data_IF_164339355986
#
_entry.id   IF_164339355986
#
_cell.length_a   1.000
_cell.length_b   1.000
_cell.length_c   1.000
_cell.angle_alpha   90.00
_cell.angle_beta   90.00
_cell.angle_gamma   90.00
#
_symmetry.space_group_name_H-M   'P 1'
#
loop_
_entity.id
_entity.type
_entity.pdbx_description
1 polymer ?
#
# COMPACT_ATOMS: atom_id res chain seq x y z
N UNK A 1 -19.11 5.63 2.98
CA UNK A 1 -19.21 4.56 1.94
C UNK A 1 -17.85 3.91 1.99
N UNK A 2 -17.63 2.94 1.83
CA UNK A 2 -16.24 2.08 1.43
C UNK A 2 -15.45 1.79 0.39
N UNK A 3 -14.41 2.09 0.54
CA UNK A 3 -13.01 2.07 -1.05
C UNK A 3 -12.93 0.77 -0.71
N UNK A 4 -12.91 -0.29 0.29
CA UNK A 4 -12.60 -1.42 -0.49
C UNK A 4 -13.41 -2.19 0.91
N UNK A 5 -14.44 -3.30 0.44
CA UNK A 5 -14.82 -3.86 1.73
C UNK A 5 -14.49 -5.95 1.41
N UNK A 6 -14.42 -6.22 2.05
CA UNK A 6 -14.36 -7.62 2.02
C UNK A 6 -14.88 -8.57 3.25
N UNK A 7 -15.49 -9.50 2.81
CA UNK A 7 -16.16 -10.62 3.40
C UNK A 7 -15.69 -12.31 3.56
N UNK A 8 -15.89 -12.75 4.42
CA UNK A 8 -15.26 -13.64 4.98
C UNK A 8 -14.22 -14.56 3.86
N UNK A 9 -13.56 -13.61 3.48
CA UNK A 9 -12.07 -13.92 2.41
C UNK A 9 -11.14 -14.83 3.10
N UNK A 10 -11.25 -15.83 2.46
CA UNK A 10 -10.25 -17.61 2.58
C UNK A 10 -9.49 -17.67 1.38
N UNK A 11 -7.91 -17.39 1.59
CA UNK A 11 -7.08 -17.98 0.51
C UNK A 11 -5.64 -19.06 1.53
N UNK A 12 -5.46 -19.78 0.43
CA UNK A 12 -4.37 -20.66 0.62
C UNK A 12 -3.54 -20.92 -0.12
N UNK A 13 -2.68 -21.18 -0.08
CA UNK A 13 -1.74 -21.54 -1.10
C UNK A 13 -1.36 -23.31 -1.29
N UNK A 14 -0.87 -23.23 -2.61
CA UNK A 14 -1.07 -24.88 -2.51
C UNK A 14 0.19 -25.28 -1.98
N UNK A 15 0.41 -26.34 -1.15
CA UNK A 15 1.00 -26.91 -0.20
C UNK A 15 1.25 -26.43 1.13
N UNK A 16 0.85 -25.36 1.21
CA UNK A 16 0.59 -24.33 2.70
C UNK A 16 -0.19 -25.63 3.34
N UNK A 17 -0.27 -25.94 5.08
CA UNK A 17 -0.45 -26.53 5.75
C UNK A 17 -1.86 -25.60 5.91
N UNK A 18 -1.77 -24.04 6.13
CA UNK A 18 -2.97 -23.66 6.95
C UNK A 18 -2.82 -22.76 5.62
N UNK A 19 -4.35 -21.72 5.75
CA UNK A 19 -4.70 -20.80 5.12
C UNK A 19 -3.78 -19.39 5.21
N UNK A 20 -3.50 -18.79 4.61
CA UNK A 20 -2.39 -17.28 4.49
C UNK A 20 -3.60 -16.32 5.12
N UNK A 21 -5.01 -16.60 4.44
CA UNK A 21 -6.20 -15.17 5.24
C UNK A 21 -7.04 -16.59 4.80
N UNK A 22 -7.88 -16.40 6.39
CA UNK A 22 -8.76 -17.01 7.31
C UNK A 22 -10.32 -16.87 7.67
N UNK A 23 -11.03 -16.30 6.54
CA UNK A 23 -12.51 -15.92 7.18
C UNK A 23 -12.17 -13.94 7.29
N UNK A 24 -11.06 -13.58 6.97
CA UNK A 24 -11.23 -12.25 6.80
C UNK A 24 -12.20 -11.61 6.74
N UNK A 25 -12.63 -10.22 7.88
CA UNK A 25 -13.77 -9.59 7.03
C UNK A 25 -13.06 -7.82 7.42
N UNK A 26 -13.43 -6.89 6.48
CA UNK A 26 -12.57 -5.74 6.83
C UNK A 26 -13.27 -4.95 6.10
N UNK A 27 -13.66 -3.46 6.51
CA UNK A 27 -13.91 -2.47 5.63
C UNK A 27 -12.81 -1.18 5.69
N UNK A 28 -12.60 -0.60 4.71
CA UNK A 28 -11.67 0.80 4.85
C UNK A 28 -12.94 1.75 4.20
N UNK A 29 -13.13 2.77 4.79
CA UNK A 29 -13.81 3.64 4.06
C UNK A 29 -12.88 4.84 3.45
N UNK A 30 -13.92 5.21 2.56
CA UNK A 30 -13.21 6.03 1.56
C UNK A 30 -12.40 7.69 2.40
N UNK A 31 -11.26 7.77 1.54
CA UNK A 31 -10.43 8.80 2.13
C UNK A 31 -9.65 8.80 3.64
N UNK A 32 -10.04 7.31 3.70
CA UNK A 32 -8.94 7.34 5.22
C UNK A 32 -8.10 6.80 5.03
N UNK A 33 -6.66 7.26 6.04
CA UNK A 33 -5.69 6.07 6.00
C UNK A 33 -5.50 5.44 6.61
N UNK A 34 -5.81 4.50 6.12
CA UNK A 34 -6.09 3.02 6.51
C UNK A 34 -4.26 1.93 6.93
N UNK A 35 -4.42 1.63 8.61
CA UNK A 35 -3.15 0.72 8.40
C UNK A 35 -3.39 -0.86 8.51
N UNK A 36 -2.62 -1.49 7.71
CA UNK A 36 -2.99 -3.12 7.99
C UNK A 36 -1.82 -3.62 8.48
N UNK A 37 -1.58 -3.85 10.07
CA UNK A 37 -0.78 -4.30 10.45
C UNK A 37 -0.84 -5.99 10.72
N UNK A 38 0.36 -6.22 11.42
CA UNK A 38 0.46 -7.54 11.97
C UNK A 38 1.80 -8.05 11.48
N UNK A 39 1.98 -9.41 12.54
CA UNK A 39 3.73 -9.70 12.51
C UNK A 39 3.79 -10.57 10.56
N UNK A 40 5.10 -11.07 10.69
CA UNK A 40 5.81 -11.28 9.60
C UNK A 40 4.83 -12.94 8.98
N UNK A 41 4.34 -13.33 8.17
CA UNK A 41 3.36 -14.16 8.07
C UNK A 41 1.85 -13.92 8.41
N UNK A 42 1.17 -12.73 8.89
CA UNK A 42 0.10 -13.06 9.27
C UNK A 42 -0.90 -12.46 8.21
N UNK A 43 -0.40 -12.97 6.78
CA UNK A 43 -1.53 -12.62 5.22
C UNK A 43 -1.28 -10.84 5.08
N UNK A 44 -0.67 -9.59 5.26
CA UNK A 44 -0.70 -8.70 4.66
C UNK A 44 -0.62 -8.47 3.39
N UNK A 45 0.40 -9.01 3.03
CA UNK A 45 0.71 -9.10 1.51
C UNK A 45 -0.10 -9.98 0.84
N UNK A 46 -0.64 -11.20 0.87
CA UNK A 46 -1.78 -12.15 0.43
C UNK A 46 -2.94 -11.43 0.43
N UNK A 47 -3.80 -10.49 1.76
CA UNK A 47 -4.64 -9.65 1.30
C UNK A 47 -4.46 -8.93 0.54
N UNK A 48 -3.13 -7.82 0.24
CA UNK A 48 -3.20 -6.98 -0.73
C UNK A 48 -2.94 -7.22 -1.90
N UNK A 49 -2.25 -8.61 -2.11
CA UNK A 49 -2.09 -8.98 -3.25
C UNK A 49 -3.87 -9.50 -4.19
N UNK A 50 -4.28 -9.96 -3.05
CA UNK A 50 -5.98 -10.37 -3.63
C UNK A 50 -7.25 -8.97 -4.15
N UNK A 51 -6.72 -7.96 -2.69
CA UNK A 51 -7.11 -6.77 -2.99
C UNK A 51 -6.94 -6.33 -4.58
N UNK A 52 -5.72 -6.15 -5.18
CA UNK A 52 -4.99 -6.22 -6.20
C UNK A 52 -5.58 -6.71 -7.64
N UNK A 53 -6.46 -8.42 -7.36
CA UNK A 53 -6.98 -9.02 -8.00
C UNK A 53 -5.46 -9.47 -8.71
N UNK A 54 -4.38 -9.75 -8.23
CA UNK A 54 -3.46 -10.28 -8.53
C UNK A 54 -3.57 -12.11 -8.46
N UNK A 55 -3.73 -11.89 -6.71
CA UNK A 55 -4.29 -13.34 -6.59
C UNK A 55 -5.58 -13.93 -5.92
N UNK A 56 -6.66 -14.73 -6.44
CA UNK A 56 -7.79 -14.91 -6.94
C UNK A 56 -7.84 -15.69 -5.20
N UNK A 57 -8.69 -15.09 -4.74
CA UNK A 57 -9.34 -15.93 -3.40
C UNK A 57 -9.91 -17.26 -3.77
N UNK A 58 -9.83 -18.13 -2.54
CA UNK A 58 -10.86 -19.45 -2.38
C UNK A 58 -12.14 -19.32 -2.47
N UNK A 59 -12.27 -18.60 -1.51
CA UNK A 59 -13.52 -18.33 -1.10
C UNK A 59 -13.60 -16.25 -0.78
N UNK A 60 -14.79 -16.08 -0.34
CA UNK A 60 -15.08 -14.89 -0.06
C UNK A 60 -15.73 -14.10 -0.66
N UNK A 61 -15.65 -12.24 -1.15
CA UNK A 61 -15.78 -11.25 -1.84
C UNK A 61 -14.62 -10.62 -1.12
N UNK A 62 -14.48 -9.94 -2.36
CA UNK A 62 -13.63 -8.28 -2.52
C UNK A 62 -14.22 -7.35 -3.30
N UNK A 63 -15.02 -6.24 -2.86
CA UNK A 63 -15.58 -5.08 -3.69
C UNK A 63 -14.85 -3.67 -3.63
N UNK A 64 -14.45 -3.06 -4.50
CA UNK A 64 -13.53 -2.17 -4.67
C UNK A 64 -14.37 -0.94 -5.45
N UNK A 65 -14.25 0.70 -4.28
CA UNK A 65 -15.58 1.16 -5.15
C UNK A 65 -16.56 0.97 -5.11
N UNK A 66 -17.25 -0.42 -4.81
CA UNK A 66 -18.74 -1.18 -4.47
C UNK A 66 -18.54 -1.75 -6.44
N UNK A 67 -17.77 -2.43 -6.54
CA UNK A 67 -17.70 -2.50 -7.62
C UNK A 67 -16.54 -4.18 -7.26
N UNK A 68 -17.17 -5.23 -8.23
CA UNK A 68 -16.38 -6.61 -8.19
C UNK A 68 -15.55 -6.42 -9.23
N UNK A 69 -14.51 -7.48 -8.72
CA UNK A 69 -13.60 -7.76 -9.77
C UNK A 69 -14.31 -8.56 -10.97
N UNK A 70 -15.11 -9.67 -11.08
CA UNK A 70 -15.48 -10.27 -12.28
C UNK A 70 -15.92 -9.23 -12.98
N UNK A 71 -16.64 -8.68 -12.91
CA UNK A 71 -17.00 -7.95 -14.02
C UNK A 71 -16.45 -6.57 -14.43
N UNK A 72 -15.65 -5.96 -13.15
CA UNK A 72 -15.20 -4.73 -13.40
C UNK A 72 -13.40 -4.66 -13.44
N UNK A 73 -12.99 -5.63 -13.62
CA UNK A 73 -11.63 -5.45 -13.19
C UNK A 73 -10.71 -4.34 -14.22
N UNK A 74 -10.38 -3.97 -15.58
CA UNK A 74 -9.92 -2.75 -16.03
C UNK A 74 -10.81 -1.26 -14.63
N UNK A 75 -11.71 -1.10 -14.92
CA UNK A 75 -12.44 0.23 -13.62
C UNK A 75 -11.75 -0.02 -12.52
N UNK A 76 -11.70 -1.51 -12.17
CA UNK A 76 -10.75 -1.41 -10.59
C UNK A 76 -9.22 -1.10 -10.62
N UNK A 77 -8.55 -1.93 -11.77
CA UNK A 77 -7.09 -1.59 -11.93
C UNK A 77 -6.65 -0.03 -12.17
N UNK A 78 -7.59 0.81 -12.85
CA UNK A 78 -7.50 2.45 -13.09
C UNK A 78 -7.70 3.02 -11.87
N UNK A 79 -8.27 2.36 -10.43
CA UNK A 79 -9.06 2.85 -9.37
C UNK A 79 -7.80 2.55 -8.40
N UNK A 80 -6.93 1.87 -8.08
CA UNK A 80 -5.97 1.38 -7.92
C UNK A 80 -4.20 1.98 -8.24
N UNK A 81 -3.53 2.26 -6.82
CA UNK A 81 -2.21 2.27 -7.51
C UNK A 81 -1.37 1.53 -6.47
N UNK A 82 -1.06 0.28 -6.36
CA UNK A 82 0.09 -0.26 -5.96
C UNK A 82 1.54 -0.08 -5.92
N UNK A 83 2.08 -0.14 -4.77
CA UNK A 83 3.27 -0.08 -4.25
C UNK A 83 3.84 -0.97 -3.65
N UNK A 84 4.60 -2.12 -4.24
CA UNK A 84 5.37 -3.42 -3.69
C UNK A 84 6.16 -3.28 -2.93
N UNK A 85 6.02 -4.11 -1.97
CA UNK A 85 7.58 -3.76 -0.88
C UNK A 85 8.85 -4.04 -1.34
N UNK A 86 8.89 -5.26 -2.81
CA UNK A 86 10.23 -5.08 -3.63
C UNK A 86 10.08 -3.55 -4.42
N UNK A 87 11.14 -2.92 -5.38
CA UNK A 87 10.91 -2.22 -5.69
C UNK A 87 11.02 -2.87 -6.99
N UNK A 88 9.88 -2.20 -8.05
CA UNK A 88 9.22 -3.25 -9.11
C UNK A 88 9.90 -2.29 -10.30
N UNK A 89 10.90 -1.92 -10.49
CA UNK A 89 11.48 -0.88 -11.19
C UNK A 89 12.68 -1.55 -12.25
N UNK A 90 13.20 -0.58 -13.48
CA UNK A 90 14.04 -1.16 -14.05
C UNK A 90 15.38 -0.70 -14.15
N UNK A 91 16.66 -1.23 -13.18
CA UNK A 91 17.80 -0.52 -12.89
C UNK A 91 18.83 -0.01 -13.84
N UNK A 92 18.48 -0.32 -14.45
CA UNK A 92 18.98 -0.10 -16.61
C UNK A 92 18.74 1.31 -16.66
N UNK A 93 17.40 1.47 -16.58
CA UNK A 93 16.50 2.34 -17.18
C UNK A 93 16.84 3.97 -16.12
N UNK A 94 16.55 4.92 -16.71
CA UNK A 94 16.35 6.34 -16.34
C UNK A 94 15.15 5.96 -15.43
N UNK A 95 14.67 7.31 -14.59
CA UNK A 95 13.96 7.70 -13.85
C UNK A 95 12.23 7.85 -14.84
N UNK A 96 13.10 8.65 -16.08
CA UNK A 96 11.62 8.84 -16.67
C UNK A 96 11.39 8.20 -17.92
N UNK A 97 12.40 6.78 -18.17
CA UNK A 97 12.38 5.49 -19.21
C UNK A 97 11.18 4.71 -18.25
N UNK A 98 11.30 4.60 -17.01
CA UNK A 98 10.54 3.67 -16.04
C UNK A 98 9.05 4.47 -15.62
N UNK A 99 9.08 5.93 -15.69
CA UNK A 99 7.87 6.44 -15.85
C UNK A 99 7.14 6.03 -17.07
N UNK A 100 7.56 6.34 -18.30
CA UNK A 100 7.11 6.14 -19.48
C UNK A 100 6.77 4.78 -19.84
N UNK A 101 7.76 3.61 -19.68
CA UNK A 101 7.34 2.28 -19.61
C UNK A 101 5.87 2.42 -19.07
N UNK A 102 5.99 2.36 -17.84
CA UNK A 102 4.79 1.78 -16.86
C UNK A 102 3.29 2.88 -17.04
N UNK A 103 4.04 4.04 -17.61
CA UNK A 103 2.56 5.11 -18.20
C UNK A 103 2.17 4.15 -19.74
N UNK A 104 2.44 3.86 -20.09
CA UNK A 104 2.14 3.19 -20.99
C UNK A 104 1.32 1.87 -21.10
N UNK A 105 2.16 0.74 -20.01
CA UNK A 105 1.72 -0.01 -19.46
C UNK A 105 -0.15 -0.39 -19.12
N UNK A 106 0.18 1.03 -18.57
CA UNK A 106 -0.79 1.84 -17.91
C UNK A 106 -2.47 2.47 -19.02
N UNK A 107 -1.97 2.46 -20.34
CA UNK A 107 -2.90 3.21 -21.23
C UNK A 107 -3.01 4.37 -21.46
N UNK A 108 -1.86 5.14 -21.21
CA UNK A 108 -1.83 6.58 -20.89
C UNK A 108 -0.91 7.27 -22.15
N UNK A 109 -1.25 8.64 -22.80
CA UNK A 109 -0.87 9.04 -23.67
C UNK A 109 0.68 9.92 -23.34
N UNK A 110 1.30 9.58 -24.13
CA UNK A 110 2.40 9.83 -24.39
C UNK A 110 3.22 11.10 -23.85
N UNK A 111 1.93 12.35 -24.42
CA UNK A 111 1.56 13.75 -23.22
C UNK A 111 1.06 13.58 -22.11
N UNK A 112 0.07 12.61 -21.75
CA UNK A 112 -0.16 12.84 -20.40
C UNK A 112 1.21 12.54 -19.78
N UNK A 113 1.57 11.14 -19.71
CA UNK A 113 2.83 10.50 -18.89
C UNK A 113 3.83 11.77 -18.91
N UNK A 114 4.51 12.68 -19.94
CA UNK A 114 5.33 13.37 -19.96
C UNK A 114 5.05 14.82 -19.16
N UNK A 115 3.77 14.78 -18.78
CA UNK A 115 3.66 16.05 -17.45
C UNK A 115 3.17 15.73 -16.29
N UNK A 116 3.22 14.61 -16.38
CA UNK A 116 2.56 14.06 -15.11
C UNK A 116 4.06 13.51 -14.84
N UNK A 117 4.73 12.65 -15.32
CA UNK A 117 6.47 12.23 -14.92
C UNK A 117 6.84 14.05 -14.18
N UNK A 118 6.76 14.95 -15.23
CA UNK A 118 7.76 16.04 -14.76
C UNK A 118 6.92 16.49 -13.35
N UNK A 119 5.55 16.86 -13.15
CA UNK A 119 4.79 17.15 -12.14
C UNK A 119 5.45 15.96 -10.95
N UNK A 120 5.17 14.73 -10.74
CA UNK A 120 5.81 14.05 -9.63
C UNK A 120 7.35 14.10 -9.69
N UNK A 121 8.22 14.80 -10.80
CA UNK A 121 9.70 14.55 -10.22
C UNK A 121 9.70 15.55 -9.58
N UNK A 122 9.32 16.62 -9.69
CA UNK A 122 9.12 17.75 -9.13
C UNK A 122 8.90 17.83 -7.63
N UNK A 123 7.31 17.06 -7.90
CA UNK A 123 7.12 16.85 -6.01
C UNK A 123 7.69 15.79 -5.47
N UNK A 124 8.18 15.05 -5.97
CA UNK A 124 9.35 14.26 -4.88
C UNK A 124 11.11 14.55 -4.76
N UNK A 125 11.36 16.10 -5.70
CA UNK A 125 12.32 16.26 -5.44
C UNK A 125 13.63 15.51 -6.17
N UNK A 126 13.61 14.96 -7.30
CA UNK A 126 14.02 14.17 -8.50
C UNK A 126 13.90 15.00 -9.64
N UNK A 127 13.61 16.07 -10.09
CA UNK A 127 14.13 16.52 -11.87
C UNK A 127 15.00 16.51 -12.06
N UNK A 128 15.97 16.83 -11.16
CA UNK A 128 17.42 17.06 -11.56
C UNK A 128 18.18 15.18 -12.27
N UNK A 129 17.67 14.52 -11.71
CA UNK A 129 17.94 13.02 -11.67
C UNK A 129 17.31 12.40 -12.71
N UNK A 130 16.15 12.68 -13.35
CA UNK A 130 15.15 12.22 -14.77
C UNK A 130 15.27 11.41 -15.45
N UNK A 131 16.91 11.70 -16.04
CA UNK A 131 17.99 11.13 -16.76
C UNK A 131 18.65 10.14 -16.58
N UNK A 132 19.48 10.12 -15.32
CA UNK A 132 20.21 9.22 -14.21
C UNK A 132 19.30 7.92 -14.23
N UNK A 133 20.37 6.67 -14.63
CA UNK A 133 20.09 5.59 -14.59
C UNK A 133 19.14 5.06 -12.95
N UNK A 134 18.80 3.83 -12.80
CA UNK A 134 18.39 3.79 -11.57
C UNK A 134 19.39 3.28 -10.38
N UNK A 135 20.06 2.32 -11.36
CA UNK A 135 20.97 1.71 -10.68
C UNK A 135 21.95 2.38 -9.68
N UNK A 136 21.88 4.07 -10.50
CA UNK A 136 22.79 4.72 -9.43
C UNK A 136 21.87 5.36 -8.19
N UNK A 137 20.74 5.07 -7.88
CA UNK A 137 20.26 6.03 -7.30
C UNK A 137 20.75 4.97 -5.62
N UNK A 138 20.06 5.67 -5.04
CA UNK A 138 19.96 5.74 -3.21
C UNK A 138 18.48 4.65 -3.11
N UNK A 139 18.35 3.89 -2.17
CA UNK A 139 17.06 3.35 -1.53
C UNK A 139 16.21 3.96 -1.85
N UNK A 140 16.15 4.93 -1.25
CA UNK A 140 15.10 6.28 -0.69
C UNK A 140 14.65 6.86 -2.23
N UNK A 141 15.66 6.75 -3.54
CA UNK A 141 15.19 7.35 -3.92
C UNK A 141 14.57 6.39 -5.67
N UNK A 142 14.96 5.04 -5.18
CA UNK A 142 14.21 4.49 -6.03
C UNK A 142 12.93 4.22 -5.76
N UNK A 143 12.73 4.17 -3.79
CA UNK A 143 11.64 4.56 -3.67
C UNK A 143 10.22 5.46 -3.86
N UNK A 144 11.04 6.51 -3.94
CA UNK A 144 10.26 7.69 -4.36
C UNK A 144 9.74 7.22 -6.14
N UNK A 145 10.56 6.74 -6.92
CA UNK A 145 10.05 6.58 -7.63
C UNK A 145 9.15 5.35 -8.03
N UNK A 146 9.42 4.45 -7.55
CA UNK A 146 8.17 3.68 -7.64
C UNK A 146 6.95 3.62 -7.07
N UNK A 147 6.93 4.93 -5.93
CA UNK A 147 5.68 5.48 -5.52
C UNK A 147 5.08 6.56 -6.73
N UNK A 148 6.13 7.52 -7.39
CA UNK A 148 5.59 7.80 -8.68
C UNK A 148 4.70 6.76 -10.21
N UNK A 149 5.42 5.78 -10.07
CA UNK A 149 4.88 4.73 -11.16
C UNK A 149 3.33 4.45 -10.52
N UNK A 150 3.17 4.10 -9.23
CA UNK A 150 1.78 3.78 -8.89
C UNK A 150 1.01 5.07 -8.78
N UNK A 151 1.58 6.39 -9.01
CA UNK A 151 0.49 7.73 -8.88
C UNK A 151 0.06 8.11 -10.69
N UNK A 152 1.04 7.59 -11.63
CA UNK A 152 1.12 7.89 -13.01
C UNK A 152 -0.57 8.16 -13.65
N UNK A 153 -1.33 7.44 -13.04
CA UNK A 153 -3.18 7.46 -13.78
C UNK A 153 -4.02 7.97 -12.55
N UNK A 154 -3.60 8.70 -11.79
CA UNK A 154 -4.21 9.39 -10.48
C UNK A 154 -5.03 8.24 -10.05
N UNK A 155 -4.88 7.26 -9.25
CA UNK A 155 -5.17 6.34 -8.79
C UNK A 155 -6.38 6.83 -7.35
N UNK A 156 -7.67 6.35 -6.97
CA UNK A 156 -8.75 7.10 -6.17
C UNK A 156 -8.12 5.95 -5.06
N UNK A 157 -7.38 4.83 -5.25
CA UNK A 157 -7.05 4.08 -3.65
C UNK A 157 -5.41 4.05 -4.25
N UNK A 158 -4.41 4.53 -3.33
CA UNK A 158 -3.21 3.93 -3.02
C UNK A 158 -2.80 2.92 -2.30
N UNK A 159 -2.51 1.27 -2.68
CA UNK A 159 -1.71 0.58 -1.61
C UNK A 159 -0.42 0.42 -1.59
N UNK A 160 -0.14 0.46 -0.34
CA UNK A 160 1.28 0.31 0.02
C UNK A 160 2.18 -0.59 0.88
N UNK A 161 2.72 -1.25 0.39
CA UNK A 161 2.86 -2.67 1.01
C UNK A 161 4.57 -2.39 1.53
N UNK A 162 4.90 -1.99 2.76
CA UNK A 162 5.73 -1.61 3.77
C UNK A 162 6.91 -0.72 3.10
N UNK A 163 6.09 0.58 2.81
CA UNK A 163 6.86 1.44 1.85
C UNK A 163 8.17 2.31 2.00
N UNK A 164 8.29 2.06 3.84
CA UNK A 164 9.70 2.80 4.05
C UNK A 164 10.30 1.84 5.06
N UNK A 165 10.10 0.51 4.40
CA UNK A 165 11.24 -0.58 4.75
C UNK A 165 12.81 -0.48 3.98
N UNK A 166 13.77 -0.22 4.96
CA UNK A 166 15.12 -0.46 4.06
C UNK A 166 15.49 1.20 3.44
N UNK A 167 14.80 2.40 4.21
CA UNK A 167 15.07 3.82 3.33
C UNK A 167 15.34 4.17 5.15
N UNK A 168 16.12 5.78 4.46
CA UNK A 168 16.85 6.70 5.42
C UNK A 168 15.84 7.24 6.50
N UNK A 169 16.09 8.13 7.35
CA UNK A 169 14.57 9.11 7.87
C UNK A 169 14.35 10.41 7.10
N UNK A 170 15.62 10.45 6.11
CA UNK A 170 14.80 11.70 5.77
C UNK A 170 14.09 11.33 4.45
N UNK A 171 14.55 10.45 3.79
CA UNK A 171 13.55 9.92 2.67
C UNK A 171 12.61 9.30 2.96
N UNK A 172 12.22 9.26 4.46
CA UNK A 172 11.17 8.39 5.08
C UNK A 172 10.39 9.79 5.17
N UNK A 173 10.96 10.41 5.77
CA UNK A 173 9.69 11.88 6.13
C UNK A 173 9.35 12.33 5.12
N UNK A 174 9.92 12.89 4.14
CA UNK A 174 9.55 13.42 2.70
C UNK A 174 8.12 11.80 2.49
N UNK A 175 8.16 11.14 2.09
CA UNK A 175 7.34 10.32 1.74
C UNK A 175 5.88 10.56 2.46
N UNK A 176 5.89 9.87 3.64
CA UNK A 176 4.99 10.58 4.87
C UNK A 176 4.43 11.80 4.36
N UNK A 177 5.39 12.33 4.24
CA UNK A 177 4.55 13.72 4.24
C UNK A 177 4.04 14.19 2.96
N UNK A 178 4.22 13.58 2.03
CA UNK A 178 3.87 13.45 1.31
C UNK A 178 2.00 12.41 0.99
N UNK A 179 2.30 11.34 1.62
CA UNK A 179 1.13 10.63 1.76
C UNK A 179 0.21 10.95 2.13
N UNK A 180 0.35 11.90 3.49
CA UNK A 180 -0.30 12.81 4.10
C UNK A 180 -1.04 13.95 3.01
N UNK A 181 -0.50 14.64 2.16
CA UNK A 181 -0.70 15.28 1.57
C UNK A 181 -1.87 15.15 0.38
N UNK A 182 -1.62 13.55 0.07
CA UNK A 182 -2.32 12.59 -0.53
C UNK A 182 -3.92 12.15 -0.10
N UNK A 183 -3.73 11.90 1.21
CA UNK A 183 -4.78 11.71 1.63
C UNK A 183 -5.51 12.82 2.42
N UNK A 184 -5.31 14.06 2.90
CA UNK A 184 -5.84 15.16 2.71
C UNK A 184 -6.53 15.65 1.47
N UNK A 185 -5.81 15.42 0.29
CA UNK A 185 -6.76 15.84 -0.74
C UNK A 185 -7.80 14.57 -1.21
N UNK A 186 -8.36 13.86 -0.04
CA UNK A 186 -9.24 12.90 -0.30
C UNK A 186 -8.94 11.34 -0.95
N UNK A 187 -7.70 11.20 -1.09
CA UNK A 187 -6.92 9.68 -1.50
C UNK A 187 -7.14 8.90 -0.39
N UNK A 188 -7.86 7.59 -0.77
CA UNK A 188 -7.96 6.45 0.31
C UNK A 188 -6.78 5.89 0.28
N UNK A 189 -5.83 5.62 1.47
CA UNK A 189 -4.37 5.09 1.44
C UNK A 189 -4.76 3.89 2.04
N UNK A 190 -4.06 2.71 1.76
CA UNK A 190 -3.95 1.46 2.29
C UNK A 190 -2.44 1.34 2.73
N UNK A 191 -1.54 1.23 3.75
CA UNK A 191 -0.51 0.98 4.62
C UNK A 191 -0.13 0.18 5.14
N UNK A 192 0.68 -0.88 4.86
CA UNK A 192 1.31 -2.00 5.45
C UNK A 192 2.53 -1.71 6.29
N UNK A 193 2.72 -2.13 7.65
CA UNK A 193 3.64 -1.63 8.19
C UNK A 193 4.32 -2.73 9.20
N UNK A 194 5.41 -2.89 9.48
CA UNK A 194 5.84 -3.56 11.37
C UNK A 194 6.06 -2.24 12.14
N UNK A 195 6.13 -1.04 11.42
CA UNK A 195 6.60 -0.37 12.18
C UNK A 195 5.42 1.19 12.71
N UNK A 196 5.07 0.27 13.74
CA UNK A 196 3.82 0.72 14.77
C UNK A 196 4.14 2.41 15.30
N UNK A 197 4.86 2.70 15.60
CA UNK A 197 5.06 4.36 16.05
C UNK A 197 4.57 4.97 14.55
N UNK A 198 5.37 4.54 13.07
CA UNK A 198 4.77 5.36 12.15
C UNK A 198 3.72 5.44 11.58
N UNK A 199 3.06 4.12 11.93
CA UNK A 199 1.83 4.17 11.59
C UNK A 199 0.40 5.01 12.74
N UNK A 200 0.97 4.91 13.74
CA UNK A 200 0.09 5.58 14.93
C UNK A 200 0.24 6.97 14.16
N UNK A 201 1.30 7.38 14.14
CA UNK A 201 1.36 8.90 13.12
C UNK A 201 0.68 9.10 12.04
N UNK A 202 0.47 7.84 10.94
CA UNK A 202 0.43 8.40 9.88
C UNK A 202 -1.72 7.90 9.59
N UNK A 203 -2.11 6.56 10.41
CA UNK A 203 -3.42 6.30 10.02
C UNK A 203 -4.02 6.83 11.31
N UNK A 204 -5.65 7.05 9.92
CA UNK A 204 -6.84 7.45 11.12
C UNK A 204 -7.17 6.15 11.72
N UNK A 205 -7.51 4.68 11.18
CA UNK A 205 -7.72 4.09 11.17
C UNK A 205 -7.04 2.79 11.15
N UNK A 206 -6.88 2.02 12.08
CA UNK A 206 -6.14 0.13 11.97
C UNK A 206 -6.75 -0.75 11.93
N UNK A 207 -6.38 -1.70 11.92
CA UNK A 207 -6.24 -3.19 11.89
C UNK A 207 -5.67 -3.93 12.20
N UNK A 208 -5.10 -5.05 13.33
CA UNK A 208 -3.95 -5.82 13.56
C UNK A 208 -4.72 -7.14 12.87
N UNK A 209 -3.93 -7.96 12.40
CA UNK A 209 -4.38 -9.22 11.63
C UNK A 209 -2.89 -10.19 11.89
N UNK A 210 -3.42 -11.55 12.28
CA UNK A 210 -2.08 -12.86 12.78
C UNK A 210 -3.12 -13.66 12.21
N UNK A 211 -2.23 -14.64 11.52
CA UNK A 211 -2.84 -16.30 11.13
C UNK A 211 -3.95 -15.92 9.95
N UNK A 212 -3.78 -14.75 9.36
CA UNK A 212 -4.96 -14.15 8.27
C UNK A 212 -6.65 -13.79 8.81
N UNK A 213 -6.32 -13.87 9.88
CA UNK A 213 -7.71 -13.15 10.59
C UNK A 213 -7.90 -11.95 11.49
N UNK A 214 -9.23 -11.13 11.47
CA UNK A 214 -8.64 -10.23 12.03
C UNK A 214 -8.73 -10.24 13.83
N UNK A 215 -7.55 -9.28 14.08
CA UNK A 215 -7.89 -9.71 15.88
C UNK A 215 -8.41 -7.92 16.32
N UNK A 216 -7.81 -6.88 16.01
CA UNK A 216 -8.66 -5.57 15.96
C UNK A 216 -8.72 -4.99 15.12
N UNK A 217 -10.03 -3.80 14.78
CA UNK A 217 -9.83 -2.76 14.36
C UNK A 217 -10.37 -1.36 15.08
N UNK A 218 -10.46 -0.76 14.45
CA UNK A 218 -10.61 1.06 14.84
C UNK A 218 -9.96 1.68 14.56
N UNK A 219 -10.34 2.93 15.08
CA UNK A 219 -9.37 4.84 14.96
C UNK A 219 -8.45 4.42 15.82
N UNK A 220 -7.44 5.07 15.27
CA UNK A 220 -6.09 4.97 15.86
C UNK A 220 -6.01 5.63 17.30
N UNK A 221 -7.06 6.83 16.92
CA UNK A 221 -7.85 7.76 17.99
C UNK A 221 -8.32 6.92 19.78
N UNK A 222 -8.56 6.18 19.23
CA UNK A 222 -9.72 5.61 20.23
C UNK A 222 -9.03 4.38 20.54
N UNK A 223 -8.14 3.19 19.97
CA UNK A 223 -7.06 2.57 20.51
C UNK A 223 -6.11 2.75 21.14
N UNK A 224 -5.62 4.51 20.93
CA UNK A 224 -4.18 5.08 22.01
C UNK A 224 -4.50 5.83 22.91
N UNK A 225 -6.12 5.40 23.38
CA UNK A 225 -6.82 6.74 24.55
C UNK A 225 -6.45 6.87 25.56
N UNK A 226 -6.21 5.34 26.22
CA UNK A 226 -6.26 4.98 27.96
C UNK A 226 -4.66 4.99 28.17
N UNK A 227 -3.75 5.46 27.49
CA UNK A 227 -2.44 5.47 27.41
C UNK A 227 -1.54 4.31 26.98
N UNK A 228 -2.53 3.45 26.06
CA UNK A 228 -1.63 2.59 25.80
C UNK A 228 -1.43 2.60 23.70
N UNK A 229 0.00 2.18 23.48
CA UNK A 229 0.02 2.49 22.10
C UNK A 229 -0.48 1.15 21.27
N UNK A 230 -0.27 1.55 20.28
CA UNK A 230 -0.25 0.06 19.50
C UNK A 230 0.59 -1.01 19.45
N UNK A 231 1.75 -0.64 19.83
CA UNK A 231 2.42 -1.78 19.81
C UNK A 231 2.26 -2.18 21.30
N UNK A 232 1.44 -1.67 22.27
CA UNK A 232 0.91 -2.61 23.15
C UNK A 232 -0.28 -3.64 23.37
N UNK A 233 -0.64 -3.09 22.14
CA UNK A 233 -2.35 -3.86 21.53
C UNK A 233 -1.48 -5.10 20.67
N UNK A 234 -0.45 -4.88 19.56
CA UNK A 234 0.20 -5.58 19.53
C UNK A 234 0.67 -6.71 19.86
N UNK A 235 1.29 -6.83 20.94
CA UNK A 235 2.34 -7.47 21.84
C UNK A 235 0.93 -8.33 22.79
N UNK A 236 0.31 -7.59 22.85
CA UNK A 236 -1.20 -8.57 23.48
C UNK A 236 -1.91 -9.28 22.67
N UNK A 237 -1.82 -9.22 21.85
CA UNK A 237 -3.50 -9.59 20.85
C UNK A 237 -2.33 -11.25 19.97
N UNK A 238 -0.84 -10.59 19.58
CA UNK A 238 -0.12 -11.93 18.79
C UNK A 238 1.03 -12.58 19.62
N UNK A 239 1.02 -12.01 20.94
CA UNK A 239 1.72 -12.72 21.59
C UNK A 239 3.21 -12.53 21.37
N UNK A 240 4.12 -11.93 20.47
CA UNK A 240 4.61 -11.97 19.72
C UNK A 240 5.50 -10.51 19.67
N UNK A 241 6.88 -10.74 20.37
CA UNK A 241 7.71 -9.53 20.04
C UNK A 241 7.62 -9.31 18.82
N UNK A 242 8.04 -7.63 18.01
CA UNK A 242 7.69 -7.51 16.29
C UNK A 242 9.31 -8.45 16.18
N UNK A 243 8.83 -9.53 15.23
CA UNK A 243 10.32 -10.08 14.42
C UNK A 243 10.64 -9.59 13.50
N UNK A 244 12.09 -8.38 13.75
CA UNK A 244 12.97 -8.17 12.99
C UNK A 244 13.40 -9.01 11.78
#
# INVERSE_FOLDING_TARGET
>A
MDAISISGLVHQYSGAAEPAVNGLNLNIPKGAFYGLLGPNGAGKTTTISIICGIVKPRSGTVSILGREWKKNATAIKNSIGLVPQEIALYDTMTANENLNFFGQMLGLSRKTIAKKADELMQEFGLSEHKTKQLQHFSGGMKRRVNLMVALLHDPEILILDEPTVGIDVHSRHMINTYLKALNEGGMTIVYTSHQLDETEQLCDEVCIIDHGKLLIEGKTSDLVSDGRSLHHHFIELTGKQLRD
#
